data_IF_775439894655
#
_entry.id   IF_775439894655
#
_cell.length_a   1.000
_cell.length_b   1.000
_cell.length_c   1.000
_cell.angle_alpha   90.00
_cell.angle_beta   90.00
_cell.angle_gamma   90.00
#
_symmetry.space_group_name_H-M   'P 1'
#
loop_
_entity.id
_entity.type
_entity.pdbx_description
1 polymer ?
#
# COMPACT_ATOMS: atom_id res chain seq x y z
N UNK A 1 22.99 0.84 9.71
CA UNK A 1 23.27 -0.19 8.63
C UNK A 1 24.76 0.62 7.65
N UNK A 2 24.19 1.19 6.99
CA UNK A 2 25.75 1.56 5.86
C UNK A 2 26.82 2.25 6.67
N UNK A 3 26.82 2.79 7.60
CA UNK A 3 27.87 2.65 8.84
C UNK A 3 28.87 1.67 9.07
N UNK A 4 27.97 0.58 9.50
CA UNK A 4 27.99 -0.57 9.59
C UNK A 4 29.27 -1.23 9.00
N UNK A 5 28.58 -1.61 7.42
CA UNK A 5 29.06 -2.21 6.08
C UNK A 5 30.74 -1.21 5.87
N UNK A 6 30.37 0.20 6.20
CA UNK A 6 31.59 0.93 5.74
C UNK A 6 32.72 0.86 7.05
N UNK A 7 32.56 0.43 8.48
CA UNK A 7 33.27 -0.10 9.14
C UNK A 7 34.09 -1.02 8.83
N UNK A 8 33.06 -2.89 8.38
CA UNK A 8 33.39 -3.82 7.94
C UNK A 8 34.62 -3.43 6.87
N UNK A 9 34.53 -2.89 6.04
CA UNK A 9 35.12 -2.32 4.88
C UNK A 9 36.38 -1.94 4.88
N UNK A 10 36.52 -0.68 5.83
CA UNK A 10 37.66 0.14 6.17
C UNK A 10 38.57 -0.94 7.57
N UNK A 11 37.72 -1.35 8.06
CA UNK A 11 38.65 -2.73 8.78
C UNK A 11 39.07 -3.97 8.12
N UNK A 12 38.76 -4.09 6.77
CA UNK A 12 39.15 -5.26 5.98
C UNK A 12 38.70 -6.74 6.61
N UNK A 13 37.66 -6.21 7.06
CA UNK A 13 37.24 -7.38 8.20
C UNK A 13 36.74 -8.73 7.79
N UNK A 14 36.45 -8.89 6.09
CA UNK A 14 36.27 -9.79 5.15
C UNK A 14 37.11 -10.54 4.36
N UNK A 15 37.50 -12.08 4.18
CA UNK A 15 38.81 -12.07 2.98
C UNK A 15 38.46 -12.19 1.95
N UNK A 16 39.48 -11.68 0.91
CA UNK A 16 38.49 -11.83 -0.40
C UNK A 16 37.93 -12.56 -1.24
N UNK A 17 37.89 -14.22 -0.69
CA UNK A 17 36.93 -15.49 -1.00
C UNK A 17 35.57 -14.84 -0.31
N UNK A 18 35.18 -14.07 0.67
CA UNK A 18 34.29 -13.31 1.21
C UNK A 18 33.67 -12.65 0.10
N UNK A 19 34.59 -11.31 0.01
CA UNK A 19 34.05 -10.15 -1.02
C UNK A 19 34.20 -10.54 -2.53
N UNK A 20 34.26 -11.94 -2.78
CA UNK A 20 34.01 -12.40 -4.19
C UNK A 20 32.73 -12.70 -4.29
N UNK A 21 31.76 -12.96 -3.18
CA UNK A 21 30.51 -13.11 -3.23
C UNK A 21 29.80 -12.20 -3.44
N UNK A 22 30.38 -11.02 -2.70
CA UNK A 22 29.34 -9.85 -2.41
C UNK A 22 29.31 -9.29 -3.71
N UNK A 23 30.73 -9.31 -4.83
CA UNK A 23 30.59 -9.13 -6.37
C UNK A 23 29.35 -9.67 -7.31
N UNK A 24 28.78 -11.33 -6.76
CA UNK A 24 28.09 -11.41 -7.36
C UNK A 24 26.75 -10.90 -7.78
N UNK A 25 25.88 -10.68 -9.18
CA UNK A 25 24.65 -10.25 -9.51
C UNK A 25 23.43 -10.67 -9.27
N UNK A 26 22.47 -10.02 -8.77
CA UNK A 26 21.50 -10.62 -7.96
C UNK A 26 21.61 -11.46 -6.15
N UNK A 27 23.19 -11.38 -5.65
CA UNK A 27 23.15 -11.95 -4.74
C UNK A 27 23.16 -10.94 -3.20
N UNK A 28 22.16 -10.94 -2.48
CA UNK A 28 21.91 -9.85 -2.04
C UNK A 28 22.89 -10.65 0.22
N UNK A 29 23.19 -9.57 0.58
CA UNK A 29 23.83 -10.33 1.96
C UNK A 29 23.02 -9.41 2.85
N UNK A 30 22.94 -9.42 4.32
CA UNK A 30 22.60 -8.96 5.32
C UNK A 30 23.78 -9.02 6.30
N UNK A 31 24.44 -7.84 6.88
CA UNK A 31 25.21 -7.82 7.94
C UNK A 31 25.01 -7.84 9.18
N UNK A 32 24.99 -9.08 10.17
CA UNK A 32 24.64 -9.20 11.68
C UNK A 32 26.17 -9.35 12.56
N UNK A 33 26.04 -8.90 13.60
CA UNK A 33 26.48 -9.28 14.54
C UNK A 33 26.74 -10.43 15.35
N UNK A 34 27.69 -11.29 15.51
CA UNK A 34 27.18 -12.36 16.62
C UNK A 34 28.74 -12.42 17.55
N UNK A 35 28.19 -13.05 18.34
CA UNK A 35 29.67 -13.35 19.74
C UNK A 35 30.94 -13.11 19.56
N UNK A 36 30.98 -13.72 17.66
CA UNK A 36 32.77 -13.82 17.28
C UNK A 36 32.92 -12.18 16.58
N UNK A 37 31.77 -11.43 16.34
CA UNK A 37 31.97 -10.50 15.30
C UNK A 37 30.88 -9.93 14.43
N UNK A 38 31.55 -9.33 13.24
CA UNK A 38 30.64 -9.14 12.21
C UNK A 38 30.16 -10.29 11.33
N UNK A 39 29.21 -10.82 10.58
CA UNK A 39 29.07 -11.75 9.85
C UNK A 39 28.03 -12.00 8.70
N UNK A 40 28.21 -12.19 7.38
CA UNK A 40 27.07 -11.79 6.27
C UNK A 40 26.72 -13.26 6.19
N UNK A 41 25.31 -13.06 5.94
CA UNK A 41 24.02 -13.90 5.88
C UNK A 41 23.27 -13.74 4.39
N UNK A 42 23.30 -14.83 3.42
CA UNK A 42 22.70 -14.53 2.01
C UNK A 42 21.15 -14.22 2.18
N UNK A 43 20.67 -13.26 1.36
CA UNK A 43 19.08 -12.28 2.13
C UNK A 43 18.58 -13.34 0.34
N UNK A 44 17.41 -12.98 0.37
CA UNK A 44 16.17 -13.45 -0.68
C UNK A 44 15.12 -12.31 0.07
N UNK A 45 14.41 -11.62 -0.84
CA UNK A 45 13.49 -11.37 -0.28
C UNK A 45 12.46 -11.76 -1.27
N UNK A 46 11.33 -11.92 -0.84
CA UNK A 46 9.81 -11.99 -1.77
C UNK A 46 9.05 -10.42 -1.60
N UNK A 47 8.10 -10.54 -2.50
CA UNK A 47 6.96 -9.13 -3.02
C UNK A 47 6.54 -9.43 -1.15
N UNK A 48 5.94 -7.85 -0.76
CA UNK A 48 5.46 -7.15 -0.30
C UNK A 48 3.68 -8.04 0.07
N UNK A 49 3.33 -8.71 1.13
CA UNK A 49 1.82 -9.38 1.16
C UNK A 49 0.74 -8.08 1.58
N UNK A 50 0.10 -7.87 0.71
CA UNK A 50 -1.07 -6.92 1.90
C UNK A 50 -2.22 -7.83 1.79
N UNK A 51 -2.42 -7.77 3.69
CA UNK A 51 -3.74 -8.12 4.25
C UNK A 51 -4.39 -7.46 4.60
N UNK A 52 -5.78 -7.42 3.91
CA UNK A 52 -6.85 -6.62 4.62
C UNK A 52 -7.97 -7.19 5.14
N UNK A 53 -7.91 -8.84 4.90
CA UNK A 53 -8.93 -9.82 5.94
C UNK A 53 -7.78 -11.06 6.17
N UNK A 54 -8.24 -11.53 7.05
CA UNK A 54 -7.73 -13.24 7.82
C UNK A 54 -8.73 -14.46 6.88
N UNK A 55 -8.82 -14.61 6.04
CA UNK A 55 -9.82 -15.40 5.14
C UNK A 55 -8.99 -16.56 4.50
N UNK A 56 -7.99 -16.63 5.03
CA UNK A 56 -6.85 -17.29 4.41
C UNK A 56 -6.40 -17.51 3.26
N UNK A 57 -7.12 -16.54 2.51
CA UNK A 57 -6.15 -16.33 0.61
C UNK A 57 -5.19 -14.91 1.34
N UNK A 58 -5.63 -14.35 1.68
CA UNK A 58 -4.67 -12.97 1.81
C UNK A 58 -3.83 -13.16 2.65
N UNK A 59 -3.88 -13.60 3.74
CA UNK A 59 -3.08 -13.93 5.02
C UNK A 59 -2.41 -15.33 5.08
N UNK A 60 -2.25 -16.35 3.96
CA UNK A 60 -1.53 -17.19 3.86
C UNK A 60 -1.20 -17.35 2.65
N UNK A 61 0.67 -17.61 2.65
CA UNK A 61 1.35 -18.52 1.28
C UNK A 61 2.14 -19.34 1.58
N UNK A 62 2.67 -19.78 0.04
CA UNK A 62 3.21 -20.71 0.01
C UNK A 62 5.37 -20.01 -0.36
N UNK A 63 6.48 -20.16 0.78
CA UNK A 63 7.59 -19.96 0.46
C UNK A 63 8.42 -20.82 -0.05
N UNK A 64 9.41 -20.86 -0.83
CA UNK A 64 10.29 -21.74 -1.04
C UNK A 64 11.47 -21.52 -0.66
N UNK A 65 12.05 -22.63 0.05
CA UNK A 65 13.87 -22.36 0.28
C UNK A 65 14.53 -22.96 -0.89
N UNK A 66 15.15 -22.65 -1.88
CA UNK A 66 15.76 -23.39 -2.56
C UNK A 66 16.99 -23.70 -2.22
N UNK A 67 17.62 -23.96 -0.92
CA UNK A 67 18.98 -24.62 -0.23
C UNK A 67 18.90 -26.15 -0.45
N UNK A 68 20.07 -26.65 -1.16
CA UNK A 68 19.89 -27.94 -0.96
C UNK A 68 20.08 -28.40 0.28
N UNK A 69 19.40 -29.52 0.07
CA UNK A 69 18.60 -30.06 1.26
C UNK A 69 19.57 -31.50 1.95
N UNK A 70 20.90 -31.40 1.19
CA UNK A 70 22.15 -32.08 1.14
C UNK A 70 23.23 -31.75 1.00
N UNK A 71 23.37 -30.29 2.10
CA UNK A 71 24.37 -29.54 2.43
C UNK A 71 24.75 -29.77 4.02
N UNK A 72 26.08 -30.60 4.56
CA UNK A 72 26.30 -31.00 5.56
C UNK A 72 25.66 -30.27 6.69
N UNK A 73 24.69 -30.69 8.03
CA UNK A 73 24.11 -30.07 8.81
C UNK A 73 24.96 -29.05 9.62
N UNK A 74 25.18 -28.21 10.14
CA UNK A 74 26.05 -27.43 10.71
C UNK A 74 26.47 -27.49 11.51
N UNK A 75 27.64 -27.61 11.82
CA UNK A 75 28.47 -28.27 12.72
C UNK A 75 27.96 -26.74 13.74
N UNK A 76 27.87 -27.03 14.99
CA UNK A 76 27.27 -26.73 16.45
C UNK A 76 27.42 -25.26 16.88
N UNK A 77 28.65 -24.49 16.05
CA UNK A 77 29.26 -23.17 16.30
C UNK A 77 28.97 -22.16 14.63
N UNK A 78 28.20 -22.49 13.97
CA UNK A 78 27.80 -21.54 12.85
C UNK A 78 25.94 -21.99 12.29
N UNK A 79 25.21 -21.54 13.13
CA UNK A 79 23.76 -21.42 12.69
C UNK A 79 23.64 -21.88 12.08
N UNK A 80 22.73 -22.91 11.06
CA UNK A 80 21.53 -23.31 11.84
C UNK A 80 20.09 -22.67 10.81
N UNK A 81 19.68 -23.65 10.09
CA UNK A 81 18.82 -23.60 9.77
C UNK A 81 18.75 -21.88 8.31
N UNK A 82 17.65 -21.70 7.27
CA UNK A 82 17.10 -20.46 6.74
C UNK A 82 15.92 -20.11 7.45
N UNK A 83 16.11 -18.57 8.21
CA UNK A 83 15.16 -18.12 8.69
C UNK A 83 14.51 -16.88 8.12
N UNK A 84 13.14 -17.20 8.52
CA UNK A 84 12.78 -16.01 7.66
C UNK A 84 12.48 -14.80 8.18
N UNK A 85 12.87 -13.43 7.36
CA UNK A 85 12.77 -12.46 7.97
C UNK A 85 10.97 -11.69 7.77
N UNK A 86 11.12 -10.99 8.72
CA UNK A 86 9.43 -10.57 8.96
C UNK A 86 9.21 -9.68 8.91
N UNK A 87 8.61 -8.37 8.38
CA UNK A 87 8.04 -7.43 8.96
C UNK A 87 6.76 -7.22 8.79
N UNK A 88 5.84 -6.43 9.54
CA UNK A 88 4.34 -6.51 9.78
C UNK A 88 4.13 -5.15 10.33
N UNK A 89 3.86 -4.44 8.83
CA UNK A 89 3.50 -2.94 8.83
C UNK A 89 2.08 -2.64 8.87
N UNK A 90 1.45 -1.98 10.01
CA UNK A 90 0.27 -0.97 9.95
C UNK A 90 0.09 -0.32 8.72
N UNK A 91 -0.62 -0.05 8.18
CA UNK A 91 -0.61 1.55 7.32
C UNK A 91 -1.59 2.29 7.46
N UNK A 92 -1.87 3.46 6.67
CA UNK A 92 -2.18 4.61 7.15
C UNK A 92 -4.03 4.82 6.74
N UNK A 93 -4.51 3.64 6.86
CA UNK A 93 -5.84 3.79 6.75
C UNK A 93 -6.74 3.96 7.96
N UNK A 94 -7.73 4.98 8.22
CA UNK A 94 -7.98 5.64 9.01
C UNK A 94 -9.51 5.35 9.63
N UNK A 95 -10.10 4.08 8.97
CA UNK A 95 -11.32 3.76 9.50
C UNK A 95 -11.61 2.23 8.94
N UNK A 96 -12.12 1.32 9.28
CA UNK A 96 -12.34 -0.12 9.19
C UNK A 96 -13.06 -0.77 7.89
N UNK A 97 -12.50 -1.72 6.97
CA UNK A 97 -13.26 -1.77 6.55
C UNK A 97 -14.79 -2.32 6.74
N UNK A 98 -14.97 -2.61 7.79
CA UNK A 98 -16.29 -2.62 8.41
C UNK A 98 -17.19 -1.16 8.35
N UNK A 99 -16.66 -0.31 8.57
CA UNK A 99 -18.02 1.14 8.36
C UNK A 99 -18.02 1.58 6.49
N UNK A 100 -16.79 0.62 6.09
CA UNK A 100 -17.50 0.35 4.30
C UNK A 100 -18.45 -0.29 4.26
N UNK A 101 -18.60 -1.48 4.64
CA UNK A 101 -19.54 -2.48 4.29
C UNK A 101 -20.68 -2.34 5.43
N UNK A 102 -21.00 -1.07 5.85
CA UNK A 102 -22.04 -0.51 6.45
C UNK A 102 -23.04 -0.28 5.80
N UNK A 103 -24.31 -1.36 6.03
CA UNK A 103 -25.56 -0.93 5.07
C UNK A 103 -26.21 -0.11 4.86
N UNK A 104 -26.34 0.94 5.33
CA UNK A 104 -26.26 2.34 5.45
C UNK A 104 -25.42 3.38 4.48
N UNK A 105 -24.41 2.93 4.25
CA UNK A 105 -23.11 3.40 3.46
C UNK A 105 -23.53 3.49 1.76
N UNK A 106 -23.58 4.91 1.46
CA UNK A 106 -24.64 5.22 0.14
C UNK A 106 -23.56 5.19 -0.96
N UNK A 107 -23.23 4.55 -1.92
CA UNK A 107 -23.07 3.99 -2.88
C UNK A 107 -23.13 5.69 -3.95
N UNK A 108 -22.01 6.43 -4.18
CA UNK A 108 -22.48 7.53 -4.75
C UNK A 108 -21.67 7.20 -6.57
N UNK A 109 -21.01 6.37 -6.67
CA UNK A 109 -20.68 5.62 -8.22
C UNK A 109 -19.94 4.54 -8.19
N UNK A 110 -20.57 3.79 -8.72
CA UNK A 110 -20.08 2.10 -8.90
C UNK A 110 -18.69 2.19 -10.10
N UNK A 111 -18.71 3.15 -10.77
CA UNK A 111 -18.08 3.05 -11.99
C UNK A 111 -18.41 1.65 -13.32
N UNK A 112 -19.51 1.49 -13.30
CA UNK A 112 -19.80 0.76 -14.46
C UNK A 112 -20.13 1.28 -15.51
N UNK A 113 -19.89 2.53 -15.59
CA UNK A 113 -20.45 3.30 -17.00
C UNK A 113 -19.26 5.01 -17.51
N UNK A 114 -18.60 4.40 -18.11
CA UNK A 114 -17.19 5.75 -18.41
C UNK A 114 -17.99 6.92 -19.20
N UNK A 115 -19.26 6.98 -19.05
CA UNK A 115 -20.22 7.83 -20.79
C UNK A 115 -20.11 8.86 -19.88
N UNK A 116 -20.77 9.42 -18.19
CA UNK A 116 -20.48 10.21 -18.21
C UNK A 116 -19.52 11.00 -17.51
N UNK A 117 -17.91 10.32 -18.09
CA UNK A 117 -17.13 11.20 -17.79
C UNK A 117 -16.50 12.26 -19.07
N UNK A 118 -17.71 11.81 -19.81
CA UNK A 118 -16.73 12.61 -21.29
C UNK A 118 -17.60 14.40 -20.90
N UNK A 119 -16.50 14.51 -21.68
CA UNK A 119 -17.24 16.68 -22.12
C UNK A 119 -18.45 16.35 -22.76
N UNK A 120 -19.50 17.24 -22.25
CA UNK A 120 -20.88 17.77 -23.29
C UNK A 120 -21.17 18.92 -22.75
N UNK A 121 -22.43 19.35 -23.37
CA UNK A 121 -23.49 20.46 -23.05
C UNK A 121 -23.73 20.24 -21.57
N UNK A 122 -23.65 19.07 -21.25
CA UNK A 122 -24.43 18.64 -19.61
C UNK A 122 -23.02 18.36 -18.50
N UNK A 123 -22.07 17.98 -19.04
CA UNK A 123 -20.72 17.89 -17.74
C UNK A 123 -19.70 18.75 -18.38
N UNK A 124 -19.58 19.84 -17.63
CA UNK A 124 -18.45 21.11 -18.05
C UNK A 124 -17.57 20.98 -17.22
N UNK A 125 -16.96 19.94 -16.60
CA UNK A 125 -15.82 19.42 -15.79
C UNK A 125 -14.96 20.56 -15.76
N UNK A 126 -14.16 20.71 -17.33
CA UNK A 126 -12.68 21.00 -17.53
C UNK A 126 -13.32 22.31 -16.92
N UNK A 127 -14.40 23.25 -16.47
CA UNK A 127 -14.20 24.41 -16.14
C UNK A 127 -13.39 24.34 -14.18
N UNK A 128 -13.55 23.74 -14.29
CA UNK A 128 -12.72 23.24 -12.90
C UNK A 128 -11.10 22.74 -12.74
N UNK A 129 -10.83 21.81 -13.97
CA UNK A 129 -9.54 21.18 -13.96
C UNK A 129 -8.76 22.86 -14.17
N UNK A 130 -7.57 22.79 -13.30
CA UNK A 130 -7.05 24.34 -13.42
C UNK A 130 -5.41 23.94 -13.50
N UNK A 131 -4.49 24.13 -14.08
CA UNK A 131 -2.86 23.48 -14.06
C UNK A 131 -2.31 24.69 -15.38
N UNK A 132 -1.15 24.52 -14.76
CA UNK A 132 -0.13 25.20 -16.36
C UNK A 132 -0.48 24.72 -17.69
N UNK A 133 -0.14 25.39 -18.45
CA UNK A 133 -0.04 24.73 -19.67
C UNK A 133 -1.17 23.70 -20.06
N UNK A 134 -2.42 24.18 -19.29
CA UNK A 134 -3.56 23.42 -19.55
C UNK A 134 -3.95 23.56 -21.45
N UNK A 135 -4.32 22.52 -21.61
CA UNK A 135 -5.32 22.14 -23.06
C UNK A 135 -5.84 21.38 -23.38
N UNK A 136 -7.38 21.57 -23.68
CA UNK A 136 -7.97 20.84 -23.78
C UNK A 136 -8.38 19.63 -25.06
N UNK A 137 -8.06 18.25 -24.41
CA UNK A 137 -8.19 17.14 -25.69
C UNK A 137 -9.68 16.59 -25.76
N UNK A 138 -9.59 15.84 -26.58
CA UNK A 138 -10.82 14.80 -26.86
C UNK A 138 -11.60 13.95 -25.77
N UNK A 139 -10.08 13.81 -24.81
CA UNK A 139 -10.15 12.95 -23.37
C UNK A 139 -10.53 13.67 -22.06
N UNK A 140 -10.22 15.14 -22.57
CA UNK A 140 -10.28 15.95 -21.15
C UNK A 140 -9.05 16.88 -21.20
N UNK A 141 -9.33 18.12 -20.20
CA UNK A 141 -8.13 18.51 -19.89
C UNK A 141 -7.06 17.89 -19.55
N UNK A 142 -5.55 18.61 -19.88
CA UNK A 142 -4.07 18.06 -19.66
C UNK A 142 -3.45 18.51 -19.76
N UNK A 143 -2.01 18.83 -19.03
CA UNK A 143 -1.02 19.75 -19.53
C UNK A 143 -0.75 19.28 -21.11
N UNK A 144 -0.23 20.35 -21.62
CA UNK A 144 0.68 20.04 -22.66
C UNK A 144 1.67 18.35 -23.37
N UNK A 145 1.23 18.15 -23.32
CA UNK A 145 2.10 17.26 -23.88
C UNK A 145 1.68 15.64 -22.83
N UNK A 146 0.68 15.56 -22.56
CA UNK A 146 0.10 14.51 -21.82
C UNK A 146 -0.85 14.25 -22.90
N UNK A 147 -1.26 12.77 -22.53
CA UNK A 147 -2.39 12.49 -23.13
C UNK A 147 -3.04 11.43 -21.96
N UNK A 148 -4.66 11.17 -22.09
CA UNK A 148 -4.97 10.88 -21.32
C UNK A 148 -6.08 9.99 -21.62
N UNK A 149 -6.58 8.62 -21.17
CA UNK A 149 -7.63 7.83 -21.32
C UNK A 149 -8.53 7.25 -20.43
N UNK A 150 -9.81 6.93 -20.72
CA UNK A 150 -10.27 6.34 -19.38
C UNK A 150 -11.43 5.17 -20.17
N UNK A 151 -11.65 4.07 -19.50
CA UNK A 151 -12.51 3.01 -20.32
C UNK A 151 -13.40 2.27 -18.57
N UNK A 152 -14.14 1.67 -19.55
CA UNK A 152 -14.39 0.29 -18.34
C UNK A 152 -13.80 -0.84 -17.79
N UNK A 153 -13.55 -1.69 -17.27
CA UNK A 153 -13.08 -2.88 -17.11
C UNK A 153 -13.55 -3.87 -16.10
N UNK A 154 -13.53 -5.08 -16.76
CA UNK A 154 -14.35 -6.21 -15.88
C UNK A 154 -13.50 -6.71 -14.57
N UNK A 155 -12.08 -6.55 -14.71
CA UNK A 155 -11.17 -6.43 -13.62
C UNK A 155 -11.85 -5.33 -12.38
N UNK A 156 -13.07 -5.58 -11.58
CA UNK A 156 -13.60 -4.69 -10.45
C UNK A 156 -12.86 -5.48 -9.42
N UNK A 157 -13.55 -4.66 -8.40
CA UNK A 157 -13.08 -5.44 -6.93
C UNK A 157 -14.08 -5.80 -6.04
N UNK A 158 -15.12 -5.32 -6.35
CA UNK A 158 -16.37 -5.51 -5.87
C UNK A 158 -17.68 -5.51 -6.63
N UNK A 159 -18.16 -4.70 -7.97
CA UNK A 159 -18.79 -4.55 -8.65
C UNK A 159 -18.61 -5.67 -10.35
N UNK A 160 -19.37 -5.74 -11.33
CA UNK A 160 -19.10 -6.60 -11.99
C UNK A 160 -17.90 -5.29 -13.25
N UNK A 161 -17.77 -4.04 -13.05
CA UNK A 161 -16.68 -3.44 -13.66
C UNK A 161 -16.36 -1.95 -12.62
N UNK A 162 -15.10 -1.74 -13.57
CA UNK A 162 -14.12 -0.39 -12.84
C UNK A 162 -13.94 0.28 -13.83
N UNK A 163 -13.50 2.05 -13.55
CA UNK A 163 -13.32 2.60 -14.31
C UNK A 163 -11.61 2.35 -14.47
N UNK A 164 -10.53 2.22 -15.43
CA UNK A 164 -9.55 2.64 -15.70
C UNK A 164 -9.48 3.69 -16.08
N UNK A 165 -8.52 4.49 -15.23
CA UNK A 165 -7.75 5.73 -15.76
C UNK A 165 -6.03 5.95 -16.59
N UNK A 166 -5.73 6.34 -17.41
CA UNK A 166 -4.41 6.31 -17.45
C UNK A 166 -4.32 7.67 -18.08
N UNK A 167 -3.15 7.85 -18.23
CA UNK A 167 -2.21 8.79 -18.73
C UNK A 167 -0.59 8.68 -18.68
N UNK A 168 0.00 9.06 -20.14
CA UNK A 168 1.39 8.98 -20.51
C UNK A 168 1.78 11.07 -20.37
N UNK A 169 3.09 10.97 -20.45
CA UNK A 169 3.46 12.04 -20.32
C UNK A 169 4.89 12.33 -20.98
N UNK A 170 4.49 13.10 -22.45
CA UNK A 170 5.98 12.84 -23.39
C UNK A 170 6.72 14.34 -23.58
N UNK A 171 5.50 15.29 -22.86
CA UNK A 171 5.88 16.68 -22.24
C UNK A 171 7.33 16.84 -20.87
N UNK A 172 7.13 17.89 -20.44
CA UNK A 172 8.08 18.52 -19.12
C UNK A 172 7.76 18.22 -18.22
N UNK A 173 8.45 17.77 -17.07
CA UNK A 173 8.12 17.45 -15.72
C UNK A 173 7.16 18.02 -15.12
N UNK A 174 6.06 17.32 -14.56
CA UNK A 174 5.15 17.52 -13.83
C UNK A 174 3.99 17.51 -14.76
N UNK A 175 3.66 16.59 -15.38
CA UNK A 175 2.71 15.83 -16.12
C UNK A 175 1.64 15.85 -15.44
N UNK A 176 0.27 16.60 -15.62
CA UNK A 176 -1.40 16.15 -15.26
C UNK A 176 -2.57 16.18 -16.47
N UNK A 177 -3.19 15.40 -15.76
CA UNK A 177 -4.42 15.30 -16.31
C UNK A 177 -5.89 14.92 -15.61
N UNK A 178 -7.06 15.55 -16.13
CA UNK A 178 -7.99 15.77 -14.87
C UNK A 178 -9.19 14.67 -16.02
N UNK A 179 -10.33 14.16 -15.37
CA UNK A 179 -11.49 13.71 -16.02
C UNK A 179 -12.59 13.72 -14.57
N UNK A 180 -13.74 13.82 -14.96
CA UNK A 180 -14.75 14.00 -13.72
C UNK A 180 -16.60 14.10 -14.95
N UNK A 181 -17.36 13.52 -13.57
CA UNK A 181 -18.54 14.10 -13.81
C UNK A 181 -19.80 14.97 -13.52
N UNK A 182 -21.06 15.02 -14.05
CA UNK A 182 -22.04 15.91 -13.21
C UNK A 182 -22.56 14.65 -12.65
N UNK A 183 -22.92 14.82 -11.14
CA UNK A 183 -24.23 14.21 -10.65
C UNK A 183 -25.61 14.36 -11.50
N UNK A 184 -26.52 13.86 -11.84
CA UNK A 184 -27.63 13.71 -12.93
C UNK A 184 -28.84 15.04 -11.53
N UNK A 185 -28.64 15.01 -10.37
CA UNK A 185 -28.68 15.97 -8.83
C UNK A 185 -27.65 15.94 -8.58
N UNK A 186 -27.79 16.73 -7.99
CA UNK A 186 -27.08 16.88 -6.79
C UNK A 186 -27.59 16.37 -5.24
N UNK A 187 -25.93 15.45 -5.18
CA UNK A 187 -26.32 14.39 -3.92
C UNK A 187 -25.95 15.46 -2.54
N UNK A 188 -27.10 14.58 -1.38
CA UNK A 188 -27.01 15.47 -0.11
C UNK A 188 -25.99 14.28 0.39
N UNK A 189 -24.91 15.01 1.10
CA UNK A 189 -24.02 14.00 1.58
C UNK A 189 -23.85 14.38 3.16
N UNK A 190 -24.95 15.15 3.65
CA UNK A 190 -24.62 15.94 5.20
C UNK A 190 -24.56 15.20 5.96
N UNK A 191 -25.13 14.03 6.18
CA UNK A 191 -25.31 13.01 6.90
C UNK A 191 -24.51 11.89 7.69
N UNK A 192 -23.34 11.81 6.00
CA UNK A 192 -21.88 10.75 6.19
C UNK A 192 -20.39 11.90 6.16
N UNK A 193 -19.75 10.96 7.27
CA UNK A 193 -18.60 11.26 7.61
C UNK A 193 -17.50 11.00 6.87
N UNK A 194 -17.29 10.14 5.90
CA UNK A 194 -16.36 10.01 5.06
C UNK A 194 -16.16 9.63 3.59
N UNK A 195 -15.85 9.81 3.00
CA UNK A 195 -15.81 9.03 1.60
C UNK A 195 -15.07 7.47 1.03
N UNK A 196 -15.41 6.47 0.82
CA UNK A 196 -14.42 5.60 0.48
C UNK A 196 -14.50 5.25 -0.59
N UNK A 197 -13.11 4.71 -1.19
CA UNK A 197 -13.04 4.57 -2.62
C UNK A 197 -12.10 3.21 -3.01
N UNK A 198 -12.42 2.31 -3.45
CA UNK A 198 -11.28 1.15 -3.98
C UNK A 198 -10.25 1.86 -5.36
N UNK A 199 -9.20 2.01 -4.98
CA UNK A 199 -8.14 2.43 -5.83
C UNK A 199 -7.55 1.29 -6.49
N UNK A 200 -6.99 0.71 -7.43
CA UNK A 200 -6.11 -0.01 -7.64
C UNK A 200 -4.74 0.32 -8.32
N UNK A 201 -3.69 0.60 -7.75
CA UNK A 201 -2.67 0.97 -7.86
C UNK A 201 -1.61 0.75 -9.07
N UNK A 202 -0.34 1.13 -9.73
CA UNK A 202 0.57 0.95 -10.25
C UNK A 202 1.58 0.93 -9.91
N UNK A 203 1.16 1.43 -8.48
CA UNK A 203 3.04 1.42 -7.57
C UNK A 203 3.89 3.00 -8.07
N UNK A 204 3.84 3.30 -9.03
CA UNK A 204 4.29 4.71 -9.75
C UNK A 204 4.41 6.12 -8.82
N UNK A 205 3.95 6.30 -7.92
CA UNK A 205 4.02 7.34 -6.91
C UNK A 205 3.50 8.47 -7.28
N UNK A 206 2.60 8.22 -8.23
CA UNK A 206 1.51 9.55 -8.61
C UNK A 206 0.67 10.30 -7.91
N UNK A 207 0.09 11.03 -7.83
CA UNK A 207 -0.54 11.44 -6.83
C UNK A 207 -2.33 11.89 -7.60
N UNK A 208 -3.38 11.23 -7.42
CA UNK A 208 -5.03 11.37 -7.44
C UNK A 208 -5.49 12.54 -6.77
N UNK A 209 -5.39 14.11 -7.09
CA UNK A 209 -6.56 14.35 -6.82
C UNK A 209 -8.03 13.63 -6.78
N UNK A 210 -9.02 13.25 -5.98
CA UNK A 210 -9.90 13.33 -5.83
C UNK A 210 -10.59 14.36 -5.32
N UNK A 211 -11.48 15.29 -5.90
CA UNK A 211 -12.27 16.15 -5.51
C UNK A 211 -14.05 16.05 -5.53
N UNK A 212 -14.63 16.70 -5.22
CA UNK A 212 -15.98 17.32 -5.37
C UNK A 212 -16.01 18.49 -4.93
N UNK A 213 -17.32 18.63 -5.95
CA UNK A 213 -17.68 20.29 -6.36
C UNK A 213 -19.36 20.03 -6.11
N UNK A 214 -19.11 21.23 -4.91
CA UNK A 214 -20.68 21.83 -4.74
C UNK A 214 -21.25 22.55 -5.71
N UNK A 215 -23.07 22.57 -5.65
CA UNK A 215 -23.71 23.79 -6.82
C UNK A 215 -23.55 25.14 -6.25
N UNK A 216 -22.67 25.70 -5.40
CA UNK A 216 -21.96 27.18 -5.33
C UNK A 216 -20.36 27.38 -5.76
N UNK A 217 -19.92 26.00 -6.05
CA UNK A 217 -18.43 25.86 -7.26
C UNK A 217 -17.39 26.37 -5.80
N UNK A 218 -17.95 25.46 -4.71
CA UNK A 218 -16.22 25.20 -3.44
C UNK A 218 -16.53 24.16 -3.86
N UNK A 219 -15.21 23.88 -3.67
CA UNK A 219 -14.72 21.99 -3.52
C UNK A 219 -14.28 21.25 -2.02
N UNK A 220 -14.20 20.30 -2.28
CA UNK A 220 -13.33 19.28 -1.14
C UNK A 220 -12.38 18.44 -2.30
N UNK A 221 -11.23 18.33 -1.46
CA UNK A 221 -10.37 17.52 -2.19
C UNK A 221 -9.20 16.46 -1.23
N UNK A 222 -8.50 15.52 -1.91
CA UNK A 222 -8.09 14.71 -0.96
C UNK A 222 -7.06 14.11 -1.70
N UNK A 223 -5.81 13.80 -1.54
CA UNK A 223 -4.82 13.33 -2.61
C UNK A 223 -3.59 12.46 -2.05
N UNK A 224 -4.29 11.23 -2.17
CA UNK A 224 -3.62 9.60 -2.12
C UNK A 224 -2.13 9.40 -2.94
N UNK A 225 -1.93 9.41 -2.21
CA UNK A 225 -0.27 8.48 -3.70
C UNK A 225 -0.64 7.24 -3.22
N UNK A 226 -0.12 6.91 -5.28
CA UNK A 226 -0.34 5.86 -5.85
C UNK A 226 0.98 5.07 -5.69
N UNK A 227 1.82 4.83 -4.18
CA UNK A 227 2.94 3.91 -3.83
C UNK A 227 2.96 2.73 -3.57
N UNK A 228 1.64 2.13 -4.68
CA UNK A 228 1.04 0.72 -4.14
C UNK A 228 0.73 -0.13 -5.37
N UNK A 229 0.81 -1.06 -5.54
CA UNK A 229 0.08 -1.76 -6.70
C UNK A 229 -1.25 -2.97 -6.12
N UNK A 230 -1.95 -3.36 -6.65
CA UNK A 230 -3.01 -3.79 -6.17
C UNK A 230 -4.48 -2.88 -5.94
N UNK A 231 -5.75 -3.61 -5.35
CA UNK A 231 -6.63 -2.79 -4.59
C UNK A 231 -6.47 -2.47 -3.27
N UNK A 232 -6.60 -1.37 -3.03
CA UNK A 232 -6.76 -0.67 -1.65
C UNK A 232 -7.74 -0.11 -1.66
N UNK A 233 -8.70 -0.40 -0.65
CA UNK A 233 -9.82 1.01 0.55
C UNK A 233 -9.17 2.28 0.63
N UNK A 234 -9.76 3.05 0.24
CA UNK A 234 -8.86 4.57 0.79
C UNK A 234 -9.96 5.18 1.10
N UNK A 235 -9.81 5.92 2.74
CA UNK A 235 -10.97 6.54 3.06
C UNK A 235 -10.61 7.81 3.54
N UNK A 236 -11.31 9.08 3.41
CA UNK A 236 -11.65 10.24 3.16
C UNK A 236 -12.15 11.10 4.22
N UNK A 237 -11.95 11.45 5.31
CA UNK A 237 -12.77 11.66 5.81
C UNK A 237 -12.85 13.37 5.41
N UNK A 238 -14.12 13.57 5.76
CA UNK A 238 -14.86 14.97 5.25
C UNK A 238 -14.75 15.90 6.64
N UNK A 239 -14.97 15.35 7.83
CA UNK A 239 -14.70 16.69 9.08
C UNK A 239 -13.83 17.52 8.94
N UNK A 240 -12.67 17.50 8.03
CA UNK A 240 -11.69 18.62 8.08
C UNK A 240 -11.64 19.50 7.41
N UNK A 241 -13.05 19.53 6.32
CA UNK A 241 -13.78 20.43 5.11
C UNK A 241 -14.19 21.26 6.00
N UNK A 242 -14.06 22.46 5.72
CA UNK A 242 -14.82 23.97 5.93
C UNK A 242 -15.50 24.29 4.75
N UNK A 243 -16.67 25.12 5.08
CA UNK A 243 -17.29 25.70 3.93
C UNK A 243 -17.46 24.88 2.64
N UNK A 244 -17.48 23.85 2.58
CA UNK A 244 -18.24 23.15 1.53
C UNK A 244 -19.73 22.58 1.28
N UNK A 245 -20.40 22.85 1.13
CA UNK A 245 -22.28 22.80 1.18
C UNK A 245 -22.18 21.02 0.69
N UNK A 246 -21.86 20.43 1.78
CA UNK A 246 -22.29 18.89 1.86
C UNK A 246 -23.96 18.50 1.18
N UNK A 247 -24.65 19.39 1.27
CA UNK A 247 -26.52 18.96 0.74
C UNK A 247 -26.37 19.55 -0.68
N UNK A 248 -25.44 20.22 -1.67
CA UNK A 248 -25.44 20.61 -2.63
C UNK A 248 -24.02 19.70 -3.55
N UNK A 249 -23.93 18.66 -2.82
CA UNK A 249 -22.71 18.09 -4.23
C UNK A 249 -22.95 17.89 -5.58
N UNK A 250 -22.24 18.20 -6.50
CA UNK A 250 -23.01 18.56 -7.61
C UNK A 250 -21.83 17.84 -9.13
N UNK A 251 -20.42 17.79 -8.37
CA UNK A 251 -19.52 16.97 -9.19
C UNK A 251 -18.79 16.34 -8.56
N UNK A 252 -18.01 15.18 -9.61
CA UNK A 252 -16.59 14.16 -8.84
C UNK A 252 -15.81 14.42 -9.80
N UNK A 253 -14.67 14.56 -9.59
CA UNK A 253 -13.33 15.01 -10.46
C UNK A 253 -12.54 13.89 -9.69
N UNK A 254 -11.19 13.57 -10.55
CA UNK A 254 -9.77 12.47 -10.35
C UNK A 254 -9.14 13.20 -11.65
N UNK A 255 -8.11 13.62 -11.01
CA UNK A 255 -6.61 14.09 -11.53
C UNK A 255 -5.64 13.34 -11.10
N UNK A 256 -5.23 13.16 -12.30
CA UNK A 256 -3.60 12.46 -12.19
C UNK A 256 -2.64 14.12 -11.77
N UNK A 257 -1.67 14.37 -11.07
CA UNK A 257 -0.49 14.87 -10.03
C UNK A 257 0.86 14.03 -10.75
N UNK A 258 1.80 15.00 -10.66
CA UNK A 258 3.23 14.60 -10.88
C UNK A 258 3.54 13.48 -11.89
N UNK A 259 3.03 13.17 -13.02
CA UNK A 259 3.29 12.04 -14.23
C UNK A 259 4.54 12.68 -14.69
N UNK A 260 5.70 11.77 -13.72
CA UNK A 260 7.31 11.63 -14.74
C UNK A 260 7.05 12.13 -16.39
N UNK A 261 8.43 12.88 -16.39
CA UNK A 261 7.94 12.77 -17.99
C UNK A 261 8.70 11.72 -18.89
N UNK A 262 8.51 11.35 -20.11
CA UNK A 262 8.42 10.29 -20.52
C UNK A 262 8.16 9.01 -20.03
N UNK A 263 6.74 9.15 -18.82
CA UNK A 263 6.21 8.10 -18.17
C UNK A 263 4.98 7.65 -18.21
N UNK A 264 3.86 6.61 -17.85
CA UNK A 264 2.54 6.63 -18.08
C UNK A 264 2.32 5.62 -16.62
N UNK A 265 1.40 5.99 -16.24
CA UNK A 265 -0.19 5.64 -14.77
C UNK A 265 -0.61 5.21 -15.45
N UNK A 266 -1.30 4.38 -14.97
CA UNK A 266 -2.68 3.47 -14.78
C UNK A 266 -2.98 3.20 -13.60
N UNK A 267 -4.47 3.81 -12.86
CA UNK A 267 -4.90 3.45 -11.72
C UNK A 267 -6.87 2.88 -12.13
N UNK A 268 -7.04 1.97 -11.31
CA UNK A 268 -9.01 1.65 -11.41
C UNK A 268 -9.24 2.67 -10.28
N UNK A 269 -10.73 2.37 -10.73
CA UNK A 269 -11.44 3.24 -9.24
C UNK A 269 -12.38 2.45 -9.53
N UNK A 270 -12.87 1.83 -8.36
CA UNK A 270 -14.36 1.33 -8.13
C UNK A 270 -15.12 1.30 -7.08
N UNK A 271 -16.30 1.32 -6.82
CA UNK A 271 -16.93 1.63 -5.73
C UNK A 271 -16.62 2.38 -4.72
N UNK A 272 -17.22 3.86 -5.28
CA UNK A 272 -17.15 5.34 -4.36
C UNK A 272 -18.54 5.42 -3.36
N UNK A 273 -18.20 4.99 -2.13
CA UNK A 273 -19.43 5.24 -1.07
C UNK A 273 -19.18 6.61 -0.04
N UNK A 274 -19.99 7.15 0.69
CA UNK A 274 -20.28 7.74 1.39
C UNK A 274 -20.93 6.92 2.94
N UNK A 275 -19.65 7.16 4.08
CA UNK A 275 -19.71 6.56 4.80
C UNK A 275 -20.75 6.59 6.46
N UNK A 276 -21.83 6.49 6.50
CA UNK A 276 -22.40 7.20 7.63
C UNK A 276 -21.70 7.21 9.06
N UNK A 277 -20.57 6.35 9.16
CA UNK A 277 -20.30 6.82 10.32
C UNK A 277 -18.11 6.37 9.96
N UNK A 278 -17.33 6.93 10.84
CA UNK A 278 -16.25 7.01 10.84
C UNK A 278 -15.67 6.19 12.24
N UNK A 279 -15.55 5.04 12.38
CA UNK A 279 -15.49 4.53 13.50
C UNK A 279 -13.60 4.17 13.51
N UNK A 280 -12.93 4.63 14.58
CA UNK A 280 -11.60 4.77 14.90
C UNK A 280 -10.95 3.04 14.64
N UNK A 281 -9.81 3.38 13.87
CA UNK A 281 -9.22 1.76 13.18
C UNK A 281 -8.66 1.25 14.72
N UNK A 282 -9.33 -0.10 14.67
CA UNK A 282 -9.17 -0.88 15.54
C UNK A 282 -7.09 -1.59 15.51
N UNK A 283 -6.91 -1.78 16.98
CA UNK A 283 -5.02 -1.94 17.22
C UNK A 283 -5.14 -3.37 16.16
N UNK A 284 -3.83 -4.01 15.51
CA UNK A 284 -3.57 -4.82 15.32
C UNK A 284 -2.87 -5.70 16.28
N UNK A 285 -3.23 -6.86 17.43
CA UNK A 285 -3.07 -7.16 18.54
C UNK A 285 -2.38 -8.02 18.36
N UNK A 286 -1.55 -8.68 18.60
CA UNK A 286 -0.50 -9.77 19.22
C UNK A 286 -0.79 -10.56 18.13
N UNK A 287 0.02 -9.77 16.83
CA UNK A 287 0.37 -10.19 15.06
C UNK A 287 1.31 -11.61 15.43
N UNK A 288 0.95 -12.22 14.52
CA UNK A 288 1.63 -13.51 14.87
C UNK A 288 1.92 -14.57 13.23
N UNK A 289 3.14 -15.36 12.56
CA UNK A 289 3.56 -16.14 11.54
C UNK A 289 3.65 -17.55 12.02
N UNK A 290 2.74 -18.21 11.30
CA UNK A 290 3.69 -19.73 11.65
C UNK A 290 3.76 -20.42 10.21
N UNK A 291 5.19 -20.96 10.28
CA UNK A 291 5.66 -21.54 9.70
C UNK A 291 5.49 -23.09 9.97
N UNK A 292 5.17 -23.66 9.27
CA UNK A 292 4.36 -25.34 8.75
C UNK A 292 4.41 -25.91 10.39
N UNK A 293 3.36 -25.16 11.00
CA UNK A 293 2.86 -25.44 12.30
C UNK A 293 3.57 -24.96 13.40
N UNK A 294 4.83 -24.85 13.22
CA UNK A 294 5.42 -23.38 14.38
C UNK A 294 5.05 -21.93 14.28
N UNK A 295 5.10 -22.02 15.25
CA UNK A 295 4.18 -20.22 15.69
C UNK A 295 5.30 -19.40 16.27
N UNK A 296 5.50 -18.42 16.08
CA UNK A 296 5.52 -16.59 16.59
C UNK A 296 4.42 -15.83 17.04
N UNK A 297 4.38 -15.31 17.93
CA UNK A 297 3.30 -14.68 18.24
C UNK A 297 4.39 -13.34 18.68
N UNK A 298 4.01 -12.12 18.17
CA UNK A 298 4.52 -10.53 18.99
C UNK A 298 3.92 -10.06 19.93
N UNK A 299 3.91 -10.28 21.04
CA UNK A 299 3.05 -10.04 21.79
C UNK A 299 2.78 -8.25 22.20
N UNK A 300 2.18 -7.15 21.46
CA UNK A 300 2.14 -6.28 21.13
C UNK A 300 0.69 -5.90 20.54
N UNK A 301 0.45 -4.41 20.75
CA UNK A 301 -0.72 -3.93 19.93
C UNK A 301 -0.24 -2.79 18.98
N UNK A 302 -0.03 -3.02 17.78
CA UNK A 302 0.52 -1.66 16.81
C UNK A 302 -0.79 -1.15 16.35
N UNK A 303 -0.59 0.09 16.14
CA UNK A 303 -1.18 1.45 15.91
C UNK A 303 -1.19 1.55 14.31
N UNK A 304 -1.40 2.73 13.72
CA UNK A 304 -1.46 2.99 12.17
C UNK A 304 0.30 3.38 12.34
N UNK A 305 0.73 3.11 11.09
CA UNK A 305 2.21 3.58 10.94
C UNK A 305 3.14 3.29 11.87
N UNK A 306 2.48 1.68 13.17
CA UNK A 306 3.65 1.01 13.62
C UNK A 306 4.27 0.06 13.21
N UNK A 307 5.25 -0.41 13.28
CA UNK A 307 5.39 -2.12 13.15
C UNK A 307 6.41 -3.22 13.81
N UNK A 308 6.36 -4.07 13.52
CA UNK A 308 7.35 -4.55 13.99
C UNK A 308 8.28 -6.25 12.75
N UNK A 309 9.56 -5.46 13.34
CA UNK A 309 9.96 -6.45 12.33
C UNK A 309 11.31 -7.60 12.86
N UNK A 310 10.84 -8.65 12.72
CA UNK A 310 12.48 -9.82 12.93
C UNK A 310 13.29 -9.91 11.51
N UNK A 311 14.62 -9.32 12.03
CA UNK A 311 15.51 -9.72 11.42
C UNK A 311 16.02 -10.72 11.40
N UNK A 312 16.04 -11.95 11.70
CA UNK A 312 16.53 -13.49 11.95
C UNK A 312 17.07 -13.49 13.09
N UNK A 313 18.80 -13.40 12.72
CA UNK A 313 19.71 -13.64 13.49
C UNK A 313 19.66 -12.18 14.05
N UNK A 314 19.13 -10.93 13.53
CA UNK A 314 19.24 -9.57 14.26
C UNK A 314 18.61 -9.01 15.13
N UNK A 315 17.35 -10.47 15.69
CA UNK A 315 16.45 -9.79 16.87
C UNK A 315 14.90 -9.66 16.42
N UNK A 316 14.19 -9.27 17.24
CA UNK A 316 12.91 -8.61 17.05
C UNK A 316 13.09 -6.81 17.05
N UNK A 317 12.34 -6.27 16.24
CA UNK A 317 12.45 -4.85 17.02
C UNK A 317 11.04 -4.33 16.66
N UNK A 318 10.59 -3.39 17.26
CA UNK A 318 8.65 -2.97 17.60
C UNK A 318 9.41 -1.49 17.06
N UNK A 319 8.84 -0.65 15.69
CA UNK A 319 8.88 0.32 15.38
C UNK A 319 7.53 1.33 15.77
N UNK A 320 7.63 2.63 16.71
CA UNK A 320 6.69 3.00 17.29
C UNK A 320 5.90 4.05 16.04
N UNK A 321 6.66 4.08 15.06
CA UNK A 321 6.35 4.79 14.11
C UNK A 321 6.82 6.92 14.52
N UNK A 322 6.57 7.46 13.39
CA UNK A 322 7.25 9.07 13.39
C UNK A 322 8.52 9.46 13.63
N UNK A 323 9.42 9.10 13.35
CA UNK A 323 11.16 8.53 13.21
C UNK A 323 11.24 8.36 14.79
N UNK A 324 10.67 8.17 15.88
CA UNK A 324 11.20 7.18 16.95
C UNK A 324 11.92 6.37 16.83
N UNK A 325 13.06 6.10 17.73
CA UNK A 325 13.74 5.21 18.02
C UNK A 325 12.69 3.81 17.84
N UNK A 326 13.36 2.37 16.69
CA UNK A 326 12.58 1.32 17.60
C UNK A 326 13.22 0.45 18.73
N UNK A 327 12.63 -0.37 19.31
CA UNK A 327 12.73 -0.82 20.72
C UNK A 327 12.62 -2.60 20.78
N UNK A 328 14.21 -3.06 21.09
CA UNK A 328 13.93 -4.37 20.58
C UNK A 328 13.34 -4.88 21.92
N UNK A 329 12.62 -6.42 21.30
CA UNK A 329 12.08 -7.22 21.65
C UNK A 329 12.98 -8.42 22.11
N UNK A 330 12.72 -9.09 23.16
CA UNK A 330 13.34 -10.42 23.65
C UNK A 330 12.17 -11.83 23.03
N UNK A 331 12.56 -12.25 22.01
CA UNK A 331 11.57 -12.97 21.32
C UNK A 331 12.50 -14.31 20.56
N UNK A 332 12.50 -15.71 20.83
CA UNK A 332 13.08 -16.93 20.23
C UNK A 332 12.54 -16.38 19.17
N UNK A 333 13.36 -16.54 17.81
CA UNK A 333 12.87 -16.57 16.29
C UNK A 333 13.29 -18.17 15.52
N UNK A 334 13.32 -19.08 16.52
CA UNK A 334 13.56 -20.35 16.20
C UNK A 334 12.58 -21.09 15.22
N UNK A 335 11.11 -20.60 15.46
CA UNK A 335 9.62 -20.50 14.81
C UNK A 335 9.75 -20.21 13.27
N UNK A 336 10.47 -18.94 13.16
CA UNK A 336 10.59 -18.81 11.49
C UNK A 336 11.68 -19.52 10.51
N UNK A 337 11.54 -21.04 11.01
CA UNK A 337 12.91 -21.78 10.52
C UNK A 337 12.07 -22.14 9.11
N UNK A 338 12.99 -22.00 8.04
CA UNK A 338 12.20 -22.83 6.48
C UNK A 338 13.37 -23.88 6.27
N UNK A 339 12.03 -24.67 6.16
CA UNK A 339 13.12 -26.64 5.44
C UNK A 339 13.06 -25.97 4.19
N UNK A 340 14.24 -27.08 3.49
CA UNK A 340 14.49 -26.40 2.41
C UNK A 340 12.96 -26.78 1.42
N UNK A 341 12.63 -26.64 -0.16
CA UNK A 341 11.98 -26.69 -0.26
C UNK A 341 10.60 -25.89 0.21
N UNK A 342 9.42 -26.25 0.06
CA UNK A 342 8.58 -25.83 0.22
C UNK A 342 7.79 -25.26 1.78
N UNK A 343 7.61 -24.50 2.53
CA UNK A 343 7.11 -24.01 3.72
C UNK A 343 5.93 -23.38 3.58
N UNK A 344 4.53 -23.99 4.39
CA UNK A 344 3.39 -22.83 4.24
C UNK A 344 3.56 -22.16 5.35
N UNK A 345 2.95 -20.94 5.32
CA UNK A 345 3.02 -19.45 6.17
C UNK A 345 1.60 -18.89 6.27
N UNK A 346 1.36 -18.80 7.14
CA UNK A 346 0.36 -18.34 7.75
C UNK A 346 0.06 -17.07 8.83
N UNK A 347 -0.17 -15.72 8.46
CA UNK A 347 -0.15 -14.75 9.38
C UNK A 347 -1.91 -14.56 9.62
N UNK A 348 -1.64 -13.87 11.30
CA UNK A 348 -3.47 -14.12 12.21
C UNK A 348 -2.51 -13.00 12.90
N UNK A 349 -3.98 -13.00 13.59
CA UNK A 349 -3.42 -11.67 15.00
C UNK A 349 -4.72 -11.99 16.15
N UNK A 350 -4.49 -11.39 16.96
CA UNK A 350 -5.86 -11.15 17.82
C UNK A 350 -6.81 -9.98 17.32
N UNK A 351 -8.01 -10.77 17.54
CA UNK A 351 -9.46 -9.80 16.65
C UNK A 351 -10.46 -9.24 17.92
N UNK A 352 -9.87 -9.09 18.94
CA UNK A 352 -11.47 -8.27 20.30
C UNK A 352 -12.00 -7.67 19.85
N UNK A 353 -11.57 -6.67 19.06
CA UNK A 353 -12.23 -5.38 18.41
C UNK A 353 -12.51 -5.63 16.72
N UNK A 354 -12.30 -6.41 16.43
CA UNK A 354 -11.98 -6.72 15.08
C UNK A 354 -10.72 -6.91 14.59
N UNK A 355 -10.33 -7.17 12.90
CA UNK A 355 -9.05 -6.77 12.34
C UNK A 355 -8.95 -5.72 11.76
N UNK A 356 -7.84 -4.87 11.37
CA UNK A 356 -7.72 -3.70 11.01
C UNK A 356 -7.82 -3.71 10.33
N UNK A 357 -7.17 -4.60 8.78
CA UNK A 357 -6.63 -5.01 7.92
C UNK A 357 -5.75 -3.81 7.38
N UNK A 358 -5.54 -3.35 6.40
CA UNK A 358 -4.32 -2.59 5.52
C UNK A 358 -2.72 -3.08 6.24
N UNK A 359 -2.72 -3.96 6.50
CA UNK A 359 -1.39 -4.46 6.72
C UNK A 359 -0.43 -5.25 5.50
N UNK A 360 0.84 -4.66 5.61
CA UNK A 360 1.66 -4.85 4.60
C UNK A 360 2.53 -6.24 5.75
N UNK A 361 2.67 -7.34 5.14
CA UNK A 361 3.55 -8.45 5.54
C UNK A 361 4.93 -8.72 4.72
N UNK A 362 5.90 -8.01 4.72
CA UNK A 362 7.08 -8.13 4.21
C UNK A 362 7.92 -9.61 4.83
N UNK A 363 8.38 -10.16 3.87
CA UNK A 363 8.77 -11.86 3.97
C UNK A 363 10.50 -12.16 3.53
#
# INVERSE_FOLDING_TARGET
MIGEYEQCRLARHFPEKVRAKLRETGKDFKLFRDGQGWRLYRAAYEEPRFVDALDGRQNAWVIRNDRPSDLPAPQASRQAGCLLGVEIACGSRTAPTTDYEDPKALTIESFDDAKPYRLSEWNRYEKFVSGDGKVLSDSGPVRAGVTQTFRTSEDARVGGRCLVYAAENKGDHGGWGGIGRRFPKPLDLSGHKALALYIHGDGKGEIIRFQLWDAAGRHANWLPRINFTGWRLCVFPMTDISGFDWSKTEYLLFYFNNIFTKSSVEVRFDDLRALPTLRPMPLLVNPAVDINGQRITFPLRLDRGQAVTCQGPGGVTFWPGGMKPGQPLSLSTTALSLKPGENKVLFSADTPDGFPGDVNVLL
#
